data_IF_044790539820
#
_entry.id   IF_044790539820
#
_cell.length_a   1.000
_cell.length_b   1.000
_cell.length_c   1.000
_cell.angle_alpha   90.00
_cell.angle_beta   90.00
_cell.angle_gamma   90.00
#
_symmetry.space_group_name_H-M   'P 1'
#
loop_
_entity.id
_entity.type
_entity.pdbx_description
1 polymer ?
#
# COMPACT_ATOMS: atom_id res chain seq x y z
N UNK A 1 -12.84 41.79 34.92
CA UNK A 1 -11.75 41.84 34.82
C UNK A 1 -10.93 40.62 35.56
N UNK A 2 -10.79 40.11 36.50
CA UNK A 2 -10.26 38.81 36.75
C UNK A 2 -10.24 37.71 36.09
N UNK A 3 -11.70 37.63 35.80
CA UNK A 3 -11.69 36.57 35.21
C UNK A 3 -11.63 36.39 33.58
N UNK A 4 -11.56 37.67 33.29
CA UNK A 4 -10.56 37.85 31.59
C UNK A 4 -9.82 37.27 31.83
N UNK A 5 -8.83 37.78 32.95
CA UNK A 5 -7.36 37.30 33.18
C UNK A 5 -6.99 36.01 33.44
N UNK A 6 -7.76 35.08 33.80
CA UNK A 6 -7.37 34.17 34.36
C UNK A 6 -8.07 33.11 32.49
N UNK A 7 -9.21 33.48 31.98
CA UNK A 7 -9.07 32.91 30.67
C UNK A 7 -7.62 32.94 29.80
N UNK A 8 -7.18 34.17 29.61
CA UNK A 8 -6.01 34.63 29.10
C UNK A 8 -4.61 33.52 29.44
N UNK A 9 -4.31 33.49 30.72
CA UNK A 9 -3.10 32.79 31.18
C UNK A 9 -3.75 31.18 31.10
N UNK A 10 -4.97 30.56 30.96
CA UNK A 10 -5.82 29.28 30.35
C UNK A 10 -5.09 29.21 29.03
N UNK A 11 -5.71 29.95 28.37
CA UNK A 11 -5.75 29.91 26.95
C UNK A 11 -4.23 29.90 26.45
N UNK A 12 -3.69 30.69 27.50
CA UNK A 12 -2.15 30.63 27.15
C UNK A 12 -1.67 29.28 27.24
N UNK A 13 -1.86 29.05 28.56
CA UNK A 13 -1.12 27.47 29.24
C UNK A 13 -1.99 26.19 27.75
N UNK A 14 -3.15 26.18 27.71
CA UNK A 14 -3.22 25.45 26.92
C UNK A 14 -2.75 25.38 25.28
N UNK A 15 -2.46 26.52 25.09
CA UNK A 15 -1.58 26.62 23.62
C UNK A 15 0.04 26.33 23.88
N UNK A 16 0.68 26.61 25.12
CA UNK A 16 1.47 25.83 25.32
C UNK A 16 1.93 24.58 25.21
N UNK A 17 0.77 23.82 25.27
CA UNK A 17 0.30 22.43 25.57
C UNK A 17 0.37 22.11 24.09
N UNK A 18 -0.60 22.21 23.26
CA UNK A 18 -0.69 21.91 21.79
C UNK A 18 0.60 22.57 20.85
N UNK A 19 1.74 23.61 21.04
CA UNK A 19 2.85 23.58 20.07
C UNK A 19 3.40 22.33 20.63
N UNK A 20 3.50 22.10 22.27
CA UNK A 20 4.23 20.59 22.39
C UNK A 20 4.42 19.61 22.33
N UNK A 21 2.93 18.77 21.97
CA UNK A 21 2.26 18.62 21.03
C UNK A 21 2.67 17.62 19.43
N UNK A 22 2.35 19.12 19.16
CA UNK A 22 3.03 19.41 17.70
C UNK A 22 3.88 19.15 17.37
N UNK A 23 5.01 19.55 18.04
CA UNK A 23 6.30 19.41 18.40
C UNK A 23 7.23 18.27 17.92
N UNK A 24 6.43 17.58 19.05
CA UNK A 24 6.60 15.97 19.21
C UNK A 24 6.17 15.23 17.74
N UNK A 25 4.99 15.36 17.35
CA UNK A 25 4.69 14.74 16.30
C UNK A 25 5.39 14.72 14.96
N UNK A 26 5.81 16.33 14.83
CA UNK A 26 6.80 16.81 13.71
C UNK A 26 8.50 16.10 13.94
N UNK A 27 8.78 15.94 14.85
CA UNK A 27 9.88 14.97 15.59
C UNK A 27 10.09 14.03 14.98
N UNK A 28 8.75 13.08 15.28
CA UNK A 28 8.63 11.59 15.12
C UNK A 28 8.50 11.62 13.20
N UNK A 29 7.97 12.77 12.88
CA UNK A 29 8.20 13.12 11.00
C UNK A 29 9.35 12.91 10.72
N UNK A 30 10.58 13.47 11.03
CA UNK A 30 11.43 13.89 10.61
C UNK A 30 12.35 12.20 10.90
N UNK A 31 11.83 11.42 11.96
CA UNK A 31 12.86 9.96 11.75
C UNK A 31 11.95 8.75 11.13
N UNK A 32 10.69 9.07 11.00
CA UNK A 32 9.61 8.27 9.52
C UNK A 32 10.19 8.54 8.48
N UNK A 33 10.48 9.77 8.45
CA UNK A 33 11.58 9.98 6.97
C UNK A 33 12.24 9.49 6.75
N UNK A 34 13.48 9.41 7.67
CA UNK A 34 15.13 8.84 8.03
C UNK A 34 14.88 7.01 7.64
N UNK A 35 13.49 6.89 8.27
CA UNK A 35 13.55 5.50 7.89
C UNK A 35 13.20 4.67 6.86
N UNK A 36 12.46 5.77 6.20
CA UNK A 36 11.82 5.10 5.27
C UNK A 36 12.90 5.18 3.89
N UNK A 37 13.93 6.50 4.13
CA UNK A 37 14.85 6.25 3.11
C UNK A 37 15.85 4.63 3.24
N UNK A 38 15.75 4.14 4.48
CA UNK A 38 16.39 3.21 4.83
C UNK A 38 15.99 1.89 4.12
N UNK A 39 14.73 2.11 4.07
CA UNK A 39 13.80 0.65 3.77
C UNK A 39 14.69 -0.28 2.22
N UNK A 40 15.07 -1.05 2.09
CA UNK A 40 15.42 -1.96 0.80
C UNK A 40 14.48 -1.80 -0.10
N UNK A 41 14.83 -1.66 -1.12
CA UNK A 41 14.05 -1.78 -2.36
C UNK A 41 13.56 -3.07 -2.43
N UNK A 42 14.45 -4.41 -2.68
CA UNK A 42 14.32 -5.43 -2.42
C UNK A 42 13.06 -6.45 -1.26
N UNK A 43 12.62 -5.90 -0.54
CA UNK A 43 12.04 -6.38 1.03
C UNK A 43 10.54 -6.82 0.01
N UNK A 44 10.35 -8.01 0.28
CA UNK A 44 8.86 -8.48 0.13
C UNK A 44 7.74 -8.50 1.03
N UNK A 45 8.75 -7.66 1.85
CA UNK A 45 7.46 -6.56 3.00
C UNK A 45 7.67 -5.63 2.97
N UNK A 46 8.40 -4.74 1.73
CA UNK A 46 8.56 -3.09 1.71
C UNK A 46 7.24 -2.87 1.62
N UNK A 47 6.29 -3.24 0.06
CA UNK A 47 4.96 -2.29 0.03
C UNK A 47 3.91 -2.76 1.44
N UNK A 48 3.96 -3.83 2.76
CA UNK A 48 3.48 -3.74 4.16
C UNK A 48 3.48 -2.61 4.54
N UNK A 49 5.20 -1.85 4.54
CA UNK A 49 5.60 -1.20 5.19
C UNK A 49 5.36 0.02 5.38
N UNK A 50 5.20 0.08 3.75
CA UNK A 50 4.95 1.80 3.22
C UNK A 50 3.32 2.09 3.73
N UNK A 51 2.28 0.85 3.66
CA UNK A 51 1.37 0.77 3.74
C UNK A 51 1.28 1.03 5.49
N UNK A 52 1.82 0.33 6.39
CA UNK A 52 1.69 0.64 7.83
C UNK A 52 2.51 2.35 8.00
N UNK A 53 3.02 2.65 7.25
CA UNK A 53 3.83 4.26 7.54
C UNK A 53 2.64 5.20 6.82
N UNK A 54 2.23 4.84 5.69
CA UNK A 54 1.26 5.48 5.72
C UNK A 54 -0.13 5.85 5.94
N UNK A 55 -0.52 4.92 6.96
CA UNK A 55 -1.56 4.86 7.94
C UNK A 55 -1.22 5.28 9.21
N UNK A 56 -0.60 5.25 9.64
CA UNK A 56 0.40 6.14 11.00
C UNK A 56 0.68 7.32 10.43
N UNK A 57 1.03 7.97 9.61
CA UNK A 57 1.40 9.04 9.03
C UNK A 57 0.06 10.33 8.99
N UNK A 58 -0.65 9.28 8.26
CA UNK A 58 -2.15 9.78 7.74
C UNK A 58 -2.89 9.78 9.47
N UNK A 59 -2.74 9.46 10.33
CA UNK A 59 -3.24 9.86 11.62
C UNK A 59 -2.65 11.01 12.05
N UNK A 60 -1.03 10.77 12.22
CA UNK A 60 -0.02 12.00 13.18
C UNK A 60 -0.75 12.86 12.30
N UNK A 61 -0.67 13.07 10.93
CA UNK A 61 -0.96 14.40 10.04
C UNK A 61 -2.29 15.01 10.74
N UNK A 62 -3.40 14.24 10.66
CA UNK A 62 -4.71 15.03 11.22
C UNK A 62 -4.64 15.35 12.80
N UNK A 63 -3.78 14.64 13.86
CA UNK A 63 -3.32 15.23 15.06
C UNK A 63 -2.68 16.34 15.03
N UNK A 64 -1.55 16.26 14.01
CA UNK A 64 -0.93 17.62 13.74
C UNK A 64 -1.94 18.53 13.56
N UNK A 65 -2.34 18.46 12.49
CA UNK A 65 -3.92 19.64 12.02
C UNK A 65 -4.55 20.09 13.05
N UNK A 66 -5.41 19.18 13.72
CA UNK A 66 -5.79 18.98 15.11
C UNK A 66 -4.99 20.34 16.13
N UNK A 67 -3.92 20.29 16.38
CA UNK A 67 -2.69 21.30 16.95
C UNK A 67 -2.75 22.69 16.60
N UNK A 68 -2.41 22.87 15.64
CA UNK A 68 -2.39 23.62 14.76
C UNK A 68 -3.61 24.66 15.03
N UNK A 69 -4.75 24.15 14.22
CA UNK A 69 -6.09 24.53 14.50
C UNK A 69 -6.15 24.61 16.11
N UNK A 70 -6.12 24.42 17.20
CA UNK A 70 -6.35 24.41 18.77
C UNK A 70 -5.24 25.39 19.10
N UNK A 71 -4.21 26.03 18.33
CA UNK A 71 -3.45 27.16 18.83
C UNK A 71 -4.22 28.37 18.25
N UNK A 72 -5.17 28.50 17.10
CA UNK A 72 -5.56 29.04 16.27
C UNK A 72 -6.54 30.00 17.49
N UNK A 73 -7.52 28.79 17.96
CA UNK A 73 -8.47 29.08 19.09
C UNK A 73 -8.11 29.43 19.76
N UNK A 74 -6.99 29.13 20.81
CA UNK A 74 -6.26 30.00 22.27
C UNK A 74 -5.73 31.15 21.50
N UNK A 75 -5.28 31.57 20.42
CA UNK A 75 -5.01 32.82 19.85
C UNK A 75 -6.42 33.74 20.02
N UNK A 76 -7.40 33.39 19.60
CA UNK A 76 -8.66 34.23 19.10
C UNK A 76 -9.19 34.19 20.34
N UNK A 77 -8.78 33.30 21.34
CA UNK A 77 -9.54 33.09 22.78
C UNK A 77 -8.82 34.68 23.63
N UNK A 78 -7.60 34.57 23.80
CA UNK A 78 -6.46 35.30 24.06
C UNK A 78 -6.93 36.75 23.73
N UNK A 79 -7.00 37.01 22.21
CA UNK A 79 -7.61 38.11 21.87
C UNK A 79 -8.99 38.55 21.82
N UNK A 80 -9.71 38.22 22.11
CA UNK A 80 -11.43 38.15 22.54
C UNK A 80 -10.98 38.45 24.40
N UNK A 81 -10.17 37.96 24.43
CA UNK A 81 -10.74 38.42 26.58
C UNK A 81 -9.38 39.28 26.44
N UNK A 82 -8.42 39.81 25.78
CA UNK A 82 -8.09 41.19 26.00
C UNK A 82 -8.74 42.35 25.36
N UNK A 83 -9.55 41.77 24.67
CA UNK A 83 -10.84 43.23 24.07
C UNK A 83 -11.85 43.06 25.42
N UNK A 84 -12.07 42.37 25.72
CA UNK A 84 -13.21 42.54 27.28
C UNK A 84 -12.79 43.12 28.20
N UNK A 85 -11.24 42.47 28.41
CA UNK A 85 -10.57 43.18 29.33
C UNK A 85 -9.81 44.63 29.37
N UNK A 86 -9.65 44.91 28.22
CA UNK A 86 -9.42 46.54 28.03
C UNK A 86 -10.70 47.84 27.95
N UNK A 87 -11.88 47.06 27.69
CA UNK A 87 -13.28 47.60 27.91
C UNK A 87 -13.40 48.19 29.42
N UNK A 88 -13.23 46.95 30.01
CA UNK A 88 -13.28 47.05 32.08
C UNK A 88 -12.59 47.64 32.04
N UNK A 89 -11.02 47.92 32.08
CA UNK A 89 -10.17 48.49 32.20
C UNK A 89 -10.20 50.25 32.05
N UNK A 90 -10.59 50.81 30.81
CA UNK A 90 -11.33 51.59 30.55
C UNK A 90 -12.21 52.44 31.39
N UNK A 91 -13.28 51.30 31.62
CA UNK A 91 -14.08 52.21 32.78
C UNK A 91 -14.03 52.16 33.71
N UNK A 92 -13.09 51.58 34.50
CA UNK A 92 -12.29 51.70 35.75
C UNK A 92 -11.38 52.97 35.91
N UNK A 93 -10.91 53.04 34.83
CA UNK A 93 -9.59 54.23 34.91
C UNK A 93 -10.50 55.49 34.80
N UNK A 94 -11.67 55.31 34.44
CA UNK A 94 -13.21 56.42 34.64
C UNK A 94 -13.17 57.33 36.15
N UNK A 95 -13.53 56.05 36.71
CA UNK A 95 -14.04 55.99 38.13
C UNK A 95 -12.52 56.26 38.90
N UNK A 96 -11.40 55.79 38.67
CA UNK A 96 -10.31 56.00 39.39
C UNK A 96 -9.85 57.54 39.90
N UNK A 97 -9.55 57.70 41.21
CA UNK A 97 -8.73 58.76 41.53
C UNK A 97 -7.62 58.78 41.13
N UNK A 98 -7.00 59.22 40.05
CA UNK A 98 -5.54 59.55 39.25
C UNK A 98 -4.34 59.66 39.85
N UNK A 99 -4.63 60.29 41.35
CA UNK A 99 -3.64 61.05 42.70
C UNK A 99 -3.41 60.33 43.09
N UNK A 100 -4.49 59.06 43.68
CA UNK A 100 -4.45 57.85 44.32
C UNK A 100 -4.51 56.44 44.45
N UNK A 101 -5.20 55.90 43.07
CA UNK A 101 -5.26 55.00 42.59
C UNK A 101 -4.20 54.17 41.58
N UNK A 102 -3.55 53.09 41.74
CA UNK A 102 -2.31 53.01 40.74
C UNK A 102 -2.91 51.68 39.34
N UNK A 103 -3.07 52.05 38.54
CA UNK A 103 -4.08 50.87 37.60
C UNK A 103 -2.90 50.05 36.91
N UNK A 104 -1.66 51.03 37.00
CA UNK A 104 -0.51 50.64 35.67
C UNK A 104 -0.16 48.99 35.60
N UNK A 105 -0.19 48.56 36.50
CA UNK A 105 0.04 46.90 36.62
C UNK A 105 -1.02 46.16 35.66
N UNK A 106 -2.64 46.57 35.80
CA UNK A 106 -3.34 46.15 35.06
C UNK A 106 -3.29 46.55 33.86
N UNK A 107 -2.36 47.75 33.20
CA UNK A 107 -2.43 48.08 31.87
C UNK A 107 -0.87 47.12 31.07
N UNK A 108 -0.26 46.94 31.70
CA UNK A 108 0.96 46.23 31.83
C UNK A 108 0.63 44.67 31.75
N UNK A 109 -0.19 43.90 32.31
CA UNK A 109 -0.85 42.88 32.12
C UNK A 109 -1.33 42.80 30.60
N UNK A 110 -2.41 43.62 30.21
CA UNK A 110 -2.82 43.94 29.11
C UNK A 110 -1.98 43.82 27.88
N UNK A 111 -0.65 44.68 27.97
CA UNK A 111 0.08 44.71 27.13
C UNK A 111 1.12 43.57 26.85
N UNK A 112 1.05 42.73 28.29
CA UNK A 112 1.62 41.56 28.02
C UNK A 112 1.05 40.50 27.20
N UNK A 113 -0.10 40.52 27.44
CA UNK A 113 -1.63 39.51 26.73
C UNK A 113 -1.00 39.52 25.30
N UNK A 114 -1.35 40.85 25.01
CA UNK A 114 -1.21 41.05 23.53
C UNK A 114 0.46 40.90 22.67
N UNK A 115 1.36 41.46 23.67
CA UNK A 115 2.49 41.74 22.91
C UNK A 115 3.52 40.56 22.68
N UNK A 116 3.01 39.72 24.06
CA UNK A 116 3.63 38.74 24.25
C UNK A 116 3.42 37.26 24.35
N UNK A 117 2.10 37.09 24.94
CA UNK A 117 1.19 35.89 24.70
C UNK A 117 0.74 35.44 23.46
N UNK A 118 0.21 36.63 22.97
CA UNK A 118 -1.02 36.07 21.46
C UNK A 118 0.07 35.91 20.32
N UNK A 119 1.48 37.06 20.45
CA UNK A 119 2.26 37.02 19.22
C UNK A 119 3.16 35.97 19.46
N UNK A 120 3.43 35.41 20.84
CA UNK A 120 4.55 33.56 21.07
C UNK A 120 3.57 32.68 20.10
N UNK A 121 2.07 32.89 20.67
CA UNK A 121 0.59 31.95 19.43
C UNK A 121 1.57 32.14 18.06
N UNK A 122 0.97 33.18 17.40
CA UNK A 122 1.72 33.50 16.30
C UNK A 122 2.79 32.91 15.77
N UNK A 123 3.86 33.52 16.29
CA UNK A 123 5.34 32.74 16.13
C UNK A 123 5.57 31.25 15.83
N UNK A 124 4.76 30.08 17.17
CA UNK A 124 4.86 29.19 17.28
C UNK A 124 3.68 28.24 16.03
N UNK A 125 2.47 28.95 15.92
CA UNK A 125 1.77 28.62 14.44
C UNK A 125 2.57 28.97 13.17
N UNK A 126 3.32 30.16 12.95
CA UNK A 126 4.10 30.00 11.73
C UNK A 126 5.17 29.40 11.39
N UNK A 127 5.90 28.64 12.53
CA UNK A 127 6.95 28.13 12.78
C UNK A 127 6.38 26.23 12.23
N UNK A 128 4.98 26.03 12.75
CA UNK A 128 4.44 24.68 12.30
C UNK A 128 3.81 24.27 11.11
N UNK A 129 3.52 25.43 10.33
CA UNK A 129 2.78 25.57 9.37
C UNK A 129 3.49 24.61 8.31
N UNK A 130 5.10 24.54 8.13
CA UNK A 130 5.58 24.07 7.21
C UNK A 130 5.69 22.57 7.78
N UNK A 131 5.57 22.30 8.94
CA UNK A 131 5.29 20.69 9.45
C UNK A 131 4.01 20.33 8.66
N UNK A 132 2.83 21.04 8.39
CA UNK A 132 1.67 20.70 7.25
C UNK A 132 1.86 19.95 6.18
N UNK A 133 2.99 21.00 5.51
CA UNK A 133 3.38 21.07 4.09
C UNK A 133 3.75 19.50 3.86
N UNK A 134 4.90 19.36 4.80
CA UNK A 134 5.88 17.98 4.85
C UNK A 134 4.98 16.86 5.15
N UNK A 135 4.07 16.94 5.74
CA UNK A 135 3.13 15.86 5.92
C UNK A 135 2.27 15.32 4.61
N UNK A 136 1.93 16.24 4.16
CA UNK A 136 1.34 16.14 2.62
C UNK A 136 2.44 15.92 1.76
N UNK A 137 3.16 16.30 1.43
CA UNK A 137 4.46 15.66 0.51
C UNK A 137 4.80 14.27 0.84
N UNK A 138 4.98 13.80 1.89
CA UNK A 138 5.34 13.06 2.32
C UNK A 138 4.86 11.21 2.03
N UNK A 139 2.99 11.78 2.78
CA UNK A 139 1.87 11.15 2.51
C UNK A 139 1.53 11.24 0.48
N UNK A 140 1.48 11.63 -0.18
CA UNK A 140 2.31 11.92 -1.25
C UNK A 140 3.40 11.56 -2.01
N UNK A 141 4.45 11.25 -1.67
CA UNK A 141 5.58 10.69 -2.05
C UNK A 141 5.40 8.81 -1.73
N UNK A 142 5.16 8.48 -0.54
CA UNK A 142 4.87 7.30 -0.01
C UNK A 142 3.47 6.37 -1.13
N UNK A 143 2.36 7.57 -1.25
CA UNK A 143 0.93 6.92 -2.52
C UNK A 143 1.89 6.62 -3.35
N UNK A 144 2.72 7.60 -4.01
CA UNK A 144 3.02 7.66 -5.15
C UNK A 144 4.10 5.93 -5.46
N UNK A 145 5.02 6.15 -4.79
CA UNK A 145 6.11 4.79 -4.70
C UNK A 145 5.04 3.26 -4.04
N UNK A 146 3.82 3.51 -3.22
CA UNK A 146 2.72 1.96 -3.17
C UNK A 146 2.55 2.07 -4.55
N UNK A 147 1.77 3.05 -5.27
CA UNK A 147 0.87 2.69 -6.42
C UNK A 147 1.91 2.40 -7.74
N UNK A 148 3.03 2.72 -8.16
CA UNK A 148 4.25 1.97 -8.63
C UNK A 148 4.55 0.86 -8.43
N UNK A 149 4.40 0.51 -7.56
CA UNK A 149 5.33 -1.25 -6.85
C UNK A 149 3.81 -1.93 -7.09
N UNK A 150 2.98 -1.33 -6.82
CA UNK A 150 1.61 -2.43 -7.21
C UNK A 150 1.66 -2.55 -8.69
N UNK A 151 1.65 -1.45 -9.24
CA UNK A 151 1.49 -1.84 -11.07
C UNK A 151 2.58 -2.54 -11.27
N UNK A 152 3.75 -2.45 -10.74
CA UNK A 152 5.02 -3.49 -11.68
C UNK A 152 4.71 -4.90 -11.34
N UNK A 153 3.96 -4.94 -9.60
CA UNK A 153 3.50 -6.25 -8.96
C UNK A 153 2.33 -6.97 -10.21
N UNK A 154 1.32 -6.05 -10.48
CA UNK A 154 0.54 -6.94 -11.53
C UNK A 154 0.83 -7.10 -12.75
N UNK A 155 1.77 -5.95 -13.13
CA UNK A 155 2.22 -6.12 -14.46
C UNK A 155 3.11 -7.76 -14.51
N UNK A 156 3.55 -7.99 -13.72
CA UNK A 156 4.33 -9.48 -13.67
C UNK A 156 3.33 -9.96 -13.03
N UNK A 157 2.86 -9.98 -12.18
CA UNK A 157 1.62 -10.78 -12.51
C UNK A 157 0.85 -11.62 -13.60
N UNK A 158 1.01 -10.76 -14.22
CA UNK A 158 0.04 -10.60 -15.74
C UNK A 158 0.86 -11.47 -16.93
N UNK A 159 1.87 -10.98 -17.12
CA UNK A 159 3.07 -11.57 -17.57
C UNK A 159 3.48 -13.38 -17.24
N UNK A 160 3.14 -13.53 -15.78
CA UNK A 160 3.15 -14.80 -15.47
C UNK A 160 2.06 -15.80 -15.68
N UNK A 161 1.10 -15.05 -15.80
CA UNK A 161 -0.51 -15.71 -15.58
C UNK A 161 -0.67 -15.75 -17.51
N UNK A 162 0.08 -14.84 -18.33
CA UNK A 162 0.76 -15.20 -19.49
C UNK A 162 0.92 -16.63 -19.88
N UNK A 163 2.03 -16.51 -19.79
CA UNK A 163 2.99 -17.38 -20.32
C UNK A 163 2.66 -19.38 -19.00
N UNK A 164 1.56 -19.71 -18.24
CA UNK A 164 1.04 -20.50 -17.66
C UNK A 164 0.14 -20.34 -19.12
N UNK A 165 -0.46 -19.55 -19.04
CA UNK A 165 -2.05 -19.79 -20.11
C UNK A 165 -1.22 -20.71 -21.64
N UNK A 166 -0.29 -20.39 -21.84
CA UNK A 166 0.78 -20.62 -23.26
C UNK A 166 1.03 -22.27 -22.65
N UNK A 167 1.51 -22.26 -21.56
CA UNK A 167 2.12 -23.83 -21.55
C UNK A 167 0.90 -24.44 -21.12
N UNK A 168 0.00 -24.27 -20.78
CA UNK A 168 -1.30 -25.38 -20.05
C UNK A 168 -1.79 -25.56 -21.01
N UNK A 169 -1.73 -24.43 -22.54
CA UNK A 169 -2.30 -25.01 -23.92
C UNK A 169 -1.61 -25.89 -24.68
N UNK A 170 -0.28 -25.81 -24.64
CA UNK A 170 0.91 -26.77 -25.07
C UNK A 170 0.92 -28.01 -24.12
N UNK A 171 0.24 -28.05 -22.92
CA UNK A 171 0.50 -29.37 -21.97
C UNK A 171 -0.81 -30.30 -22.68
N UNK A 172 -1.88 -28.94 -23.04
CA UNK A 172 -3.57 -30.01 -23.21
C UNK A 172 -3.41 -30.50 -25.41
N UNK A 173 -2.67 -29.70 -25.87
CA UNK A 173 -2.50 -30.22 -26.45
C UNK A 173 -1.27 -31.46 -27.20
N UNK A 174 -0.88 -31.43 -25.73
CA UNK A 174 0.41 -33.01 -25.95
C UNK A 174 -0.36 -34.15 -25.45
N UNK A 175 -1.57 -33.86 -24.15
CA UNK A 175 -2.16 -34.82 -24.00
C UNK A 175 -3.61 -34.90 -24.85
N UNK A 176 -4.27 -34.21 -25.73
CA UNK A 176 -5.06 -34.92 -26.43
C UNK A 176 -4.30 -35.59 -27.44
N UNK A 177 -3.30 -35.19 -28.23
CA UNK A 177 -2.08 -36.07 -29.44
C UNK A 177 -2.06 -37.46 -28.66
N UNK A 178 -1.65 -37.29 -27.52
CA UNK A 178 -1.01 -38.61 -27.30
C UNK A 178 -2.31 -39.56 -26.41
N UNK A 179 -3.79 -38.69 -26.25
CA UNK A 179 -4.81 -39.80 -25.96
C UNK A 179 -5.76 -39.74 -27.26
N UNK A 180 -5.55 -39.03 -28.21
CA UNK A 180 -6.19 -39.38 -29.68
C UNK A 180 -5.33 -40.79 -30.30
N UNK A 181 -3.86 -41.11 -29.54
CA UNK A 181 -3.11 -42.01 -30.29
C UNK A 181 -3.08 -43.52 -29.40
N UNK A 182 -3.60 -43.42 -28.20
CA UNK A 182 -3.82 -44.65 -27.45
C UNK A 182 -5.35 -44.57 -27.51
N UNK A 183 -6.44 -44.08 -27.86
CA UNK A 183 -7.45 -43.87 -27.58
C UNK A 183 -8.09 -44.82 -29.15
N UNK A 184 -7.21 -45.04 -30.29
CA UNK A 184 -7.66 -45.67 -31.23
C UNK A 184 -6.52 -46.79 -31.45
N UNK A 185 -5.52 -47.17 -30.80
CA UNK A 185 -5.07 -48.42 -30.05
C UNK A 185 -5.74 -49.34 -29.16
N UNK A 186 -6.41 -48.36 -28.00
CA UNK A 186 -6.84 -49.21 -26.95
C UNK A 186 -8.25 -50.39 -27.13
N UNK A 187 -8.62 -50.23 -28.42
CA UNK A 187 -9.93 -51.08 -29.15
C UNK A 187 -9.40 -52.69 -29.46
N UNK A 188 -8.11 -52.66 -29.00
CA UNK A 188 -7.92 -54.05 -29.82
C UNK A 188 -6.76 -54.95 -27.66
N UNK A 189 -6.76 -53.76 -27.17
CA UNK A 189 -5.81 -54.47 -25.92
C UNK A 189 -6.92 -54.96 -24.60
N UNK A 190 -8.17 -54.62 -24.53
CA UNK A 190 -9.13 -54.65 -23.79
C UNK A 190 -9.77 -56.20 -23.89
N UNK A 191 -9.32 -57.33 -24.68
CA UNK A 191 -10.03 -58.99 -24.72
C UNK A 191 -8.34 -59.54 -24.08
N UNK A 192 -7.39 -59.09 -23.72
CA UNK A 192 -6.73 -59.80 -22.91
C UNK A 192 -6.17 -59.45 -21.84
N UNK A 193 -6.94 -59.57 -20.38
CA UNK A 193 -6.69 -59.02 -19.37
C UNK A 193 -7.02 -60.26 -18.43
N UNK A 194 -7.19 -61.27 -19.28
CA UNK A 194 -7.21 -62.61 -17.89
C UNK A 194 -6.06 -63.23 -18.12
N UNK A 195 -5.44 -63.01 -16.75
CA UNK A 195 -4.13 -64.25 -16.76
C UNK A 195 -2.69 -63.57 -17.67
N UNK A 196 -1.82 -62.41 -16.95
CA UNK A 196 -0.49 -62.54 -16.74
C UNK A 196 -0.01 -61.99 -15.51
N UNK A 197 0.49 -63.47 -15.04
CA UNK A 197 1.34 -63.21 -13.90
C UNK A 197 2.77 -63.99 -13.89
N UNK A 198 3.51 -63.00 -14.93
CA UNK A 198 5.35 -63.01 -14.60
C UNK A 198 5.72 -62.16 -15.11
N UNK A 199 7.52 -61.63 -14.93
CA UNK A 199 8.39 -60.36 -15.42
C UNK A 199 8.53 -60.97 -16.78
N UNK A 200 8.82 -59.63 -17.66
CA UNK A 200 9.56 -59.93 -18.85
C UNK A 200 11.21 -60.13 -19.14
N UNK A 201 11.51 -61.38 -19.74
CA UNK A 201 12.60 -61.99 -19.99
C UNK A 201 13.24 -61.22 -21.34
N UNK A 202 14.53 -61.10 -21.35
CA UNK A 202 15.02 -60.42 -22.39
C UNK A 202 15.17 -61.14 -23.49
N UNK A 203 15.37 -60.67 -24.84
CA UNK A 203 15.34 -61.18 -26.42
C UNK A 203 16.32 -61.71 -26.65
N UNK A 204 16.43 -63.23 -26.53
CA UNK A 204 17.57 -63.72 -27.55
C UNK A 204 17.66 -64.16 -28.95
N UNK A 205 18.60 -63.78 -30.02
CA UNK A 205 18.32 -63.47 -31.06
C UNK A 205 18.56 -65.27 -32.02
N UNK A 206 18.70 -66.67 -31.58
CA UNK A 206 18.16 -67.64 -32.14
C UNK A 206 16.95 -68.39 -32.22
N UNK A 207 15.71 -67.48 -31.95
CA UNK A 207 14.45 -68.44 -31.88
C UNK A 207 13.22 -67.07 -32.80
N UNK A 208 12.31 -68.42 -33.46
CA UNK A 208 11.30 -67.27 -34.07
C UNK A 208 11.12 -66.50 -33.71
N UNK A 209 10.56 -65.20 -34.11
CA UNK A 209 10.51 -63.86 -33.94
C UNK A 209 8.76 -64.08 -33.36
N UNK A 210 8.88 -63.40 -31.82
CA UNK A 210 7.90 -64.14 -31.34
C UNK A 210 6.20 -63.65 -31.97
N UNK A 211 5.24 -64.67 -31.87
CA UNK A 211 3.75 -63.55 -32.54
C UNK A 211 3.38 -62.59 -32.33
N UNK A 212 4.07 -61.90 -30.75
CA UNK A 212 3.51 -60.63 -30.51
C UNK A 212 4.24 -59.29 -31.28
N UNK A 213 5.54 -59.99 -31.41
CA UNK A 213 6.71 -59.36 -32.24
C UNK A 213 6.50 -58.70 -33.65
N UNK A 214 5.97 -60.22 -34.09
CA UNK A 214 5.46 -59.76 -35.69
C UNK A 214 4.26 -59.08 -35.53
N UNK A 215 3.07 -59.35 -34.79
CA UNK A 215 2.04 -58.55 -34.79
C UNK A 215 2.11 -57.12 -34.01
N UNK A 216 2.88 -56.93 -33.44
CA UNK A 216 3.33 -55.33 -33.33
C UNK A 216 3.12 -54.72 -34.48
N UNK A 217 4.85 -55.53 -35.33
CA UNK A 217 5.30 -54.71 -36.43
C UNK A 217 4.15 -54.54 -37.80
N UNK A 218 3.12 -55.46 -37.53
CA UNK A 218 2.37 -55.69 -38.55
C UNK A 218 1.26 -54.42 -37.92
N UNK A 219 0.96 -54.56 -36.94
CA UNK A 219 -0.10 -53.12 -36.00
C UNK A 219 0.76 -51.49 -36.28
N UNK A 220 1.94 -51.76 -36.07
CA UNK A 220 2.44 -50.69 -36.19
C UNK A 220 2.30 -50.09 -38.07
N UNK A 221 2.60 -50.80 -38.96
CA UNK A 221 2.95 -50.75 -40.21
C UNK A 221 1.49 -50.45 -40.46
N UNK A 222 0.24 -50.75 -39.90
CA UNK A 222 -1.21 -50.52 -40.24
C UNK A 222 -1.63 -49.33 -39.96
N UNK A 223 -1.16 -48.73 -38.62
CA UNK A 223 -1.55 -47.40 -38.73
C UNK A 223 -0.76 -46.79 -39.49
N UNK A 224 0.56 -46.57 -39.61
CA UNK A 224 1.28 -45.65 -40.41
C UNK A 224 0.32 -46.07 -41.94
N UNK A 225 0.29 -47.40 -42.75
CA UNK A 225 -0.76 -47.24 -44.29
C UNK A 225 -2.08 -46.48 -43.74
N UNK A 226 -3.02 -46.77 -42.37
CA UNK A 226 -4.02 -45.69 -42.41
C UNK A 226 -3.68 -44.75 -42.29
N UNK A 227 -2.66 -43.97 -41.61
CA UNK A 227 -2.47 -42.54 -41.40
C UNK A 227 -2.38 -41.67 -42.77
N UNK A 228 -0.95 -42.68 -43.53
CA UNK A 228 -0.52 -42.25 -44.94
C UNK A 228 -1.81 -41.93 -45.92
N UNK A 229 -2.89 -43.39 -45.90
CA UNK A 229 -4.42 -43.01 -46.64
C UNK A 229 -5.04 -42.04 -46.18
N UNK A 230 -5.13 -41.53 -44.98
CA UNK A 230 -6.23 -40.14 -44.52
C UNK A 230 -5.72 -39.13 -45.16
N UNK A 231 -3.94 -38.75 -44.94
CA UNK A 231 -3.33 -37.65 -45.03
C UNK A 231 -3.62 -37.04 -47.00
N UNK A 232 -3.05 -38.56 -47.68
CA UNK A 232 -3.68 -38.16 -48.81
C UNK A 232 -5.08 -38.31 -49.49
N UNK A 233 -5.46 -38.37 -48.68
CA UNK A 233 -7.22 -38.22 -49.13
C UNK A 233 -8.01 -36.83 -49.11
N UNK A 234 -7.26 -36.40 -47.22
CA UNK A 234 -7.22 -34.59 -47.66
C UNK A 234 -7.07 -34.25 -48.20
N UNK A 235 -5.13 -34.30 -48.52
CA UNK A 235 -4.71 -33.54 -49.77
C UNK A 235 -5.83 -33.50 -50.83
N UNK A 236 -6.33 -34.75 -51.32
CA UNK A 236 -6.45 -34.95 -52.88
C UNK A 236 -8.04 -33.44 -52.65
N UNK A 237 -8.90 -33.66 -51.48
CA UNK A 237 -9.87 -32.93 -51.47
C UNK A 237 -9.69 -31.30 -51.45
N UNK A 238 -8.49 -31.27 -51.02
CA UNK A 238 -7.74 -29.34 -51.02
C UNK A 238 -7.17 -28.92 -52.21
N UNK A 239 -7.35 -29.86 -53.65
CA UNK A 239 -7.12 -29.60 -54.75
C UNK A 239 -7.68 -29.39 -55.94
N UNK A 240 -9.17 -29.76 -55.48
CA UNK A 240 -10.22 -29.94 -56.28
C UNK A 240 -11.14 -28.76 -56.01
#
# INVERSE_FOLDING_TARGET
MLCYRSKILFAYSESRKSYQEAKELYQTLKETVESIKKLPKESNERLQKFNNILRNLSFQAFDYTRHLRDLEIQNATIETNCKNYKIVLQELQKISLKDRDNLQFLQEFLNHALNKLAEQIKVDLSYLTTGRELYSEIINSIRGIVEIEQAELEAEKIKLNAKKAEHDKSLERTIQVVGVGLGSGAIAAASISAHIDKPFKPLNPDHPVHPMVSSLLWSVLATIAAGLLTWLWTKRNLNN
#
